data_IF_382423931677
#
_entry.id   IF_382423931677
#
_cell.length_a   1.000
_cell.length_b   1.000
_cell.length_c   1.000
_cell.angle_alpha   90.00
_cell.angle_beta   90.00
_cell.angle_gamma   90.00
#
_symmetry.space_group_name_H-M   'P 1'
#
loop_
_entity.id
_entity.type
_entity.pdbx_description
1 polymer ?
#
# COMPACT_ATOMS: atom_id res chain seq x y z
N UNK A 1 -7.09 48.85 22.11
CA UNK A 1 -7.89 48.13 21.35
C UNK A 1 -7.61 47.14 20.69
N UNK A 2 -7.11 45.87 21.31
CA UNK A 2 -6.49 44.66 20.67
C UNK A 2 -7.19 44.27 18.85
N UNK A 3 -5.83 44.94 18.02
CA UNK A 3 -6.60 44.67 16.47
C UNK A 3 -7.11 43.29 16.07
N UNK A 4 -7.82 42.97 15.68
CA UNK A 4 -8.75 41.46 15.57
C UNK A 4 -7.58 41.47 14.53
N UNK A 5 -6.68 40.73 14.20
CA UNK A 5 -5.56 40.03 13.81
C UNK A 5 -6.29 38.71 13.06
N UNK A 6 -7.13 38.71 11.94
CA UNK A 6 -7.70 37.56 11.48
C UNK A 6 -6.78 37.11 10.80
N UNK A 7 -6.18 35.83 11.37
CA UNK A 7 -4.98 35.17 10.85
C UNK A 7 -6.07 34.46 9.80
N UNK A 8 -5.80 33.69 8.43
CA UNK A 8 -6.22 33.07 7.59
C UNK A 8 -6.36 31.03 7.90
N UNK A 9 -7.42 30.96 7.93
CA UNK A 9 -7.10 29.88 8.76
C UNK A 9 -7.41 28.83 7.56
N UNK A 10 -8.18 28.94 6.40
CA UNK A 10 -8.23 27.80 5.15
C UNK A 10 -8.55 28.92 3.89
N UNK A 11 -8.04 28.07 2.98
CA UNK A 11 -8.29 28.55 1.75
C UNK A 11 -8.88 27.74 0.14
N UNK A 12 -9.47 28.12 -0.64
CA UNK A 12 -9.30 26.77 -1.95
C UNK A 12 -8.31 28.37 -2.66
N UNK A 13 -7.66 27.70 -3.55
CA UNK A 13 -6.54 28.70 -4.30
C UNK A 13 -7.63 28.59 -5.60
N UNK A 14 -7.14 29.82 -7.02
CA UNK A 14 -7.53 29.67 -7.79
C UNK A 14 -7.44 28.48 -8.81
N UNK A 15 -6.44 27.60 -8.93
CA UNK A 15 -5.88 26.51 -9.07
C UNK A 15 -6.54 25.06 -8.69
N UNK A 16 -8.02 25.67 -7.64
CA UNK A 16 -8.55 24.36 -6.71
C UNK A 16 -8.11 23.62 -6.02
N UNK A 17 -7.07 24.41 -5.14
CA UNK A 17 -6.34 23.94 -4.41
C UNK A 17 -6.61 23.72 -2.54
N UNK A 18 -7.19 23.04 -1.89
CA UNK A 18 -7.06 23.50 -0.18
C UNK A 18 -5.75 23.45 1.01
N UNK A 19 -5.77 24.64 1.47
CA UNK A 19 -4.89 24.94 2.46
C UNK A 19 -5.35 25.19 3.82
N UNK A 20 -5.65 24.23 4.75
CA UNK A 20 -5.44 24.45 6.24
C UNK A 20 -4.43 24.85 6.90
N UNK A 21 -4.57 26.03 7.37
CA UNK A 21 -3.37 26.68 7.96
C UNK A 21 -2.10 26.48 7.32
N UNK A 22 -2.22 27.34 6.02
CA UNK A 22 -1.19 27.00 4.82
C UNK A 22 -2.27 27.82 3.98
N UNK A 23 -1.13 29.53 3.42
CA UNK A 23 -1.23 30.21 2.62
C UNK A 23 -0.99 29.39 1.30
N UNK A 24 -0.26 28.35 1.07
CA UNK A 24 0.44 28.33 -0.54
C UNK A 24 0.11 26.70 -0.61
N UNK A 25 -0.72 25.87 -0.49
CA UNK A 25 -1.09 24.78 -0.64
C UNK A 25 -0.44 24.53 -1.95
N UNK A 26 0.60 23.38 -2.24
CA UNK A 26 0.78 22.38 -3.28
C UNK A 26 0.37 21.28 -3.73
N UNK A 27 -0.58 20.85 -2.87
CA UNK A 27 -1.37 19.76 -3.33
C UNK A 27 -2.42 20.17 -2.99
N UNK A 28 -3.68 19.11 -3.61
CA UNK A 28 -5.29 19.03 -3.90
C UNK A 28 -5.49 19.57 -2.94
N UNK A 29 -5.28 18.51 -1.47
CA UNK A 29 -5.46 18.96 0.12
C UNK A 29 -4.33 18.88 0.46
N UNK A 30 -3.96 20.38 1.73
CA UNK A 30 -2.85 20.15 2.21
C UNK A 30 -3.20 20.80 3.71
N UNK A 31 -2.97 20.01 4.88
CA UNK A 31 -3.27 20.44 6.04
C UNK A 31 -1.73 20.84 6.47
N UNK A 32 -1.84 22.33 7.02
CA UNK A 32 -0.30 22.39 8.47
C UNK A 32 -1.05 22.11 9.59
N UNK A 33 -0.63 21.13 10.39
CA UNK A 33 -0.82 20.17 11.29
C UNK A 33 -1.81 19.03 11.78
N UNK A 34 -2.46 18.41 12.45
CA UNK A 34 -3.05 17.23 12.86
C UNK A 34 -4.16 17.19 12.26
N UNK A 35 -4.08 16.03 11.22
CA UNK A 35 -5.45 15.64 10.25
C UNK A 35 -5.73 14.53 11.29
N UNK A 36 -7.32 14.19 11.31
CA UNK A 36 -7.80 12.79 11.97
C UNK A 36 -8.95 12.63 11.18
N UNK A 37 -9.15 11.30 10.67
CA UNK A 37 -10.46 10.61 10.10
C UNK A 37 -10.47 9.49 10.28
N UNK A 38 -12.19 8.63 10.42
CA UNK A 38 -12.27 7.61 11.19
C UNK A 38 -11.67 6.37 10.38
N UNK A 39 -11.44 6.53 8.64
CA UNK A 39 -11.15 5.63 7.66
C UNK A 39 -9.82 6.47 6.84
N UNK A 40 -9.19 5.98 6.72
CA UNK A 40 -8.10 6.54 5.27
C UNK A 40 -7.82 5.81 4.12
N UNK A 41 -8.72 5.68 2.64
CA UNK A 41 -8.16 5.09 1.28
C UNK A 41 -7.84 5.88 0.67
N UNK A 42 -7.46 4.91 -0.27
CA UNK A 42 -7.17 5.34 -1.78
C UNK A 42 -8.55 4.84 -2.11
N UNK A 43 -9.04 5.32 -3.60
CA UNK A 43 -9.67 4.54 -4.48
C UNK A 43 -9.57 5.19 -5.87
N UNK A 44 -9.09 4.38 -6.91
CA UNK A 44 -8.77 4.30 -8.50
C UNK A 44 -9.58 3.57 -9.15
N UNK A 45 -9.48 3.77 -10.20
CA UNK A 45 -10.26 2.89 -11.36
C UNK A 45 -9.82 1.48 -11.60
N UNK A 46 -10.58 0.11 -11.26
CA UNK A 46 -9.89 -1.19 -10.84
C UNK A 46 -8.94 -1.12 -12.08
N UNK A 47 -7.65 -1.86 -11.90
CA UNK A 47 -6.65 -2.25 -12.91
C UNK A 47 -7.19 -2.87 -13.93
N UNK A 48 -7.56 -4.36 -14.01
CA UNK A 48 -8.53 -5.26 -14.64
C UNK A 48 -9.52 -5.37 -15.07
N UNK A 49 -10.69 -4.71 -14.32
CA UNK A 49 -12.36 -4.94 -14.45
C UNK A 49 -12.82 -3.32 -14.76
N UNK A 50 -12.81 -3.35 -15.95
CA UNK A 50 -13.48 -2.27 -16.59
C UNK A 50 -14.70 -1.81 -15.59
N UNK A 51 -15.20 -0.46 -15.47
CA UNK A 51 -15.96 0.12 -14.75
C UNK A 51 -16.39 -0.33 -13.12
N UNK A 52 -15.26 -0.60 -12.70
CA UNK A 52 -15.42 -0.90 -11.48
C UNK A 52 -14.00 0.03 -10.62
N UNK A 53 -13.83 -0.07 -9.56
CA UNK A 53 -13.57 0.94 -8.70
C UNK A 53 -12.84 -0.23 -7.78
N UNK A 54 -11.46 0.01 -7.35
CA UNK A 54 -10.55 -1.00 -6.15
C UNK A 54 -10.42 0.46 -5.16
N UNK A 55 -10.44 -0.04 -3.98
CA UNK A 55 -10.33 0.77 -2.85
C UNK A 55 -9.95 -0.05 -2.11
N UNK A 56 -8.33 0.42 -1.37
CA UNK A 56 -7.61 0.33 0.10
C UNK A 56 -7.40 0.69 0.88
N UNK A 57 -7.27 0.34 1.98
CA UNK A 57 -7.12 1.01 3.37
C UNK A 57 -5.27 1.18 2.92
N UNK A 58 -5.08 2.94 2.99
CA UNK A 58 -3.86 3.57 3.20
C UNK A 58 -2.87 3.10 3.96
N UNK A 59 -2.04 2.59 3.23
CA UNK A 59 -0.47 2.21 4.42
C UNK A 59 0.21 3.00 4.15
N UNK A 60 0.91 3.53 5.86
CA UNK A 60 1.74 4.94 5.80
C UNK A 60 3.13 4.20 6.26
N UNK A 61 4.35 4.71 5.02
CA UNK A 61 5.46 3.82 4.71
C UNK A 61 6.13 5.16 3.63
N UNK A 62 7.68 4.86 3.43
CA UNK A 62 8.29 5.60 2.55
C UNK A 62 8.23 5.47 1.18
N UNK A 63 6.67 4.32 0.92
CA UNK A 63 6.41 3.82 -0.33
C UNK A 63 5.01 4.21 -0.55
N UNK A 64 4.46 4.04 -1.66
CA UNK A 64 3.06 3.82 -2.00
C UNK A 64 2.82 2.37 -1.94
N UNK A 65 2.81 1.18 -0.92
CA UNK A 65 2.77 0.52 -1.14
C UNK A 65 1.48 -0.27 -0.88
N UNK A 66 1.17 -1.62 -1.24
CA UNK A 66 0.21 -2.43 -0.91
C UNK A 66 0.68 -3.72 -0.32
N UNK A 67 -0.69 -4.33 0.23
CA UNK A 67 0.06 -5.71 0.45
C UNK A 67 -1.30 -6.86 0.45
N UNK A 68 -0.93 -8.55 0.41
CA UNK A 68 -1.90 -9.12 0.58
C UNK A 68 -1.15 -10.27 1.92
N UNK A 69 -1.79 -10.55 2.39
CA UNK A 69 -1.59 -11.63 3.86
C UNK A 69 -2.42 -12.30 3.77
N UNK A 70 -1.86 -13.52 4.25
CA UNK A 70 -2.98 -14.91 4.70
C UNK A 70 -2.06 -16.05 5.22
N UNK A 71 -3.00 -17.06 5.05
CA UNK A 71 -2.29 -18.28 5.33
C UNK A 71 -2.59 -19.46 4.78
N UNK A 72 -1.59 -20.47 4.41
CA UNK A 72 -2.12 -21.16 3.47
C UNK A 72 -0.70 -22.84 3.98
N UNK A 73 -1.11 -23.97 3.13
CA UNK A 73 -0.68 -24.83 2.98
C UNK A 73 0.00 -25.39 1.82
N UNK A 74 -0.53 -24.72 0.74
CA UNK A 74 -0.13 -24.65 -0.83
C UNK A 74 1.08 -24.55 -1.27
N UNK A 75 1.84 -25.24 -1.48
CA UNK A 75 3.30 -24.68 -2.54
C UNK A 75 3.14 -23.48 -3.15
N UNK A 76 2.19 -23.25 -3.64
CA UNK A 76 1.52 -21.69 -4.29
C UNK A 76 0.35 -21.40 -4.31
N UNK A 77 0.61 -20.02 -3.75
CA UNK A 77 -0.25 -18.84 -3.36
C UNK A 77 -0.37 -17.65 -4.72
N UNK A 78 -1.85 -17.76 -4.70
CA UNK A 78 -1.98 -16.64 -5.82
C UNK A 78 -2.44 -15.48 -5.37
N UNK A 79 -1.93 -14.51 -6.20
CA UNK A 79 -1.41 -12.93 -5.31
C UNK A 79 -3.38 -12.42 -5.99
N UNK A 80 -3.92 -11.23 -5.80
CA UNK A 80 -5.38 -10.83 -6.70
C UNK A 80 -4.44 -10.23 -8.20
N UNK A 81 -5.47 -10.73 -8.63
CA UNK A 81 -4.96 -10.56 -10.24
C UNK A 81 -4.82 -9.35 -10.83
N UNK A 82 -5.17 -8.18 -10.33
CA UNK A 82 -5.06 -6.97 -10.32
C UNK A 82 -3.62 -6.17 -10.22
N UNK A 83 -3.02 -7.07 -9.37
CA UNK A 83 -1.18 -6.51 -8.98
C UNK A 83 -0.57 -6.66 -10.29
N UNK A 84 -1.02 -7.61 -11.63
CA UNK A 84 -0.15 -7.54 -12.82
C UNK A 84 -0.27 -6.18 -13.42
N UNK A 85 -1.14 -5.12 -13.00
CA UNK A 85 -1.57 -3.67 -13.62
C UNK A 85 -1.21 -2.51 -11.86
N UNK A 86 -1.29 -3.33 -11.02
CA UNK A 86 -0.93 -2.24 -9.85
C UNK A 86 0.32 -1.90 -9.25
N UNK A 87 1.08 -3.12 -9.43
CA UNK A 87 2.51 -3.10 -8.41
C UNK A 87 3.97 -3.22 -9.96
N UNK A 88 4.91 -2.39 -8.80
CA UNK A 88 5.74 -3.10 -9.46
C UNK A 88 6.53 -4.86 -9.04
N UNK A 89 6.73 -5.68 -10.33
CA UNK A 89 7.15 -7.11 -9.72
C UNK A 89 8.58 -6.93 -9.35
N UNK A 90 9.80 -6.09 -9.30
CA UNK A 90 11.04 -6.03 -8.93
C UNK A 90 10.83 -5.39 -7.82
N UNK A 91 9.51 -4.97 -6.77
CA UNK A 91 9.47 -4.25 -5.96
C UNK A 91 8.46 -5.04 -4.84
N UNK A 92 8.30 -6.50 -5.18
CA UNK A 92 7.41 -7.31 -4.38
C UNK A 92 8.71 -8.05 -3.44
N UNK A 93 7.96 -8.05 -2.21
CA UNK A 93 8.64 -8.27 -0.74
C UNK A 93 7.78 -9.52 -0.34
N UNK A 94 8.26 -10.69 0.33
CA UNK A 94 7.60 -11.98 0.83
C UNK A 94 8.02 -12.10 2.24
N UNK A 95 7.55 -12.29 3.31
CA UNK A 95 7.71 -12.94 4.54
C UNK A 95 6.78 -13.85 4.63
N UNK A 96 7.33 -15.18 5.44
CA UNK A 96 6.88 -16.34 5.28
C UNK A 96 7.37 -16.60 7.32
N UNK A 97 5.83 -17.19 7.77
CA UNK A 97 6.14 -17.81 8.96
C UNK A 97 5.87 -18.86 9.10
N UNK A 98 6.14 -19.93 9.94
CA UNK A 98 6.27 -21.45 10.08
C UNK A 98 4.87 -21.55 11.16
N UNK A 99 3.42 -22.48 11.06
CA UNK A 99 2.99 -23.17 12.32
C UNK A 99 3.21 -24.18 12.31
N UNK A 100 2.81 -24.05 13.80
CA UNK A 100 2.65 -25.50 14.14
C UNK A 100 3.91 -26.36 14.29
N UNK A 101 4.97 -26.23 13.43
CA UNK A 101 6.35 -27.17 13.25
C UNK A 101 7.07 -26.13 12.62
N UNK A 102 8.54 -26.38 12.93
CA UNK A 102 9.41 -25.60 12.12
C UNK A 102 9.88 -25.70 10.95
N UNK A 103 9.37 -25.31 10.04
CA UNK A 103 9.54 -25.64 8.61
C UNK A 103 10.39 -24.62 8.08
N UNK A 104 11.69 -25.17 7.41
CA UNK A 104 12.47 -23.90 7.29
C UNK A 104 12.10 -23.83 5.76
N UNK A 105 11.24 -22.77 5.57
CA UNK A 105 10.59 -21.87 4.15
C UNK A 105 11.65 -20.94 3.52
N UNK A 106 11.28 -21.80 2.73
CA UNK A 106 11.85 -20.16 1.55
C UNK A 106 11.04 -19.88 -0.03
N UNK A 107 11.28 -18.94 -0.21
CA UNK A 107 10.63 -18.27 -1.38
C UNK A 107 11.52 -19.08 -2.64
N UNK A 108 10.76 -20.00 -3.58
CA UNK A 108 11.16 -20.42 -4.38
C UNK A 108 11.49 -19.61 -6.27
N UNK A 109 9.74 -19.00 -6.21
CA UNK A 109 9.67 -17.61 -6.91
C UNK A 109 7.98 -16.97 -6.86
N UNK A 110 8.59 -16.01 -7.41
CA UNK A 110 7.46 -14.96 -7.05
C UNK A 110 7.48 -14.04 -8.12
N UNK A 111 6.02 -13.67 -8.61
CA UNK A 111 5.73 -12.61 -9.70
C UNK A 111 4.61 -11.71 -9.10
N UNK A 112 4.02 -11.10 -10.24
CA UNK A 112 2.86 -9.93 -9.79
C UNK A 112 1.57 -11.51 -9.66
N UNK A 113 1.79 -12.64 -9.87
CA UNK A 113 0.23 -13.50 -10.36
C UNK A 113 0.13 -14.51 -9.27
N UNK A 114 1.53 -14.85 -8.77
CA UNK A 114 1.91 -15.50 -7.46
C UNK A 114 3.45 -15.69 -6.75
N UNK A 115 3.42 -16.49 -5.59
CA UNK A 115 4.36 -16.79 -4.53
C UNK A 115 4.41 -18.17 -5.14
N UNK A 116 5.65 -18.52 -5.14
CA UNK A 116 5.74 -20.54 -4.97
C UNK A 116 7.04 -20.79 -3.55
N UNK A 117 6.38 -21.43 -2.38
CA UNK A 117 7.01 -21.75 -1.24
C UNK A 117 7.52 -23.33 -0.96
N UNK A 118 8.65 -23.33 -0.54
CA UNK A 118 9.10 -24.73 -0.40
C UNK A 118 9.53 -24.75 1.09
N UNK A 119 10.58 -26.14 1.94
CA UNK A 119 11.11 -26.14 2.61
C UNK A 119 12.19 -26.63 2.49
N UNK A 120 13.16 -26.74 3.19
CA UNK A 120 14.41 -27.18 2.69
C UNK A 120 14.83 -28.45 3.44
N UNK A 121 13.75 -29.02 4.28
CA UNK A 121 13.53 -30.16 4.68
C UNK A 121 12.55 -31.09 3.74
N UNK A 122 13.18 -32.13 3.48
CA UNK A 122 12.63 -33.14 2.62
C UNK A 122 10.83 -34.14 3.15
N UNK A 123 9.93 -33.96 2.38
CA UNK A 123 8.96 -34.52 2.78
C UNK A 123 8.04 -33.95 3.99
N UNK A 124 8.53 -32.35 4.85
CA UNK A 124 7.57 -32.00 5.59
C UNK A 124 6.29 -31.09 4.56
N UNK A 125 5.36 -31.35 5.40
CA UNK A 125 3.76 -31.11 5.11
C UNK A 125 4.26 -29.32 5.77
N UNK A 126 4.03 -28.42 5.01
CA UNK A 126 3.94 -27.04 5.45
C UNK A 126 2.89 -26.61 5.58
N UNK A 127 2.75 -25.53 7.06
CA UNK A 127 1.59 -24.74 6.95
C UNK A 127 2.20 -23.91 7.43
N UNK A 128 1.71 -22.23 6.90
CA UNK A 128 2.28 -20.66 6.92
C UNK A 128 1.90 -19.70 6.82
N UNK A 129 1.79 -18.71 7.33
CA UNK A 129 1.40 -17.50 7.22
C UNK A 129 2.35 -16.27 6.17
N UNK A 130 2.15 -16.43 5.26
CA UNK A 130 2.32 -14.94 4.38
C UNK A 130 2.02 -14.00 4.13
N UNK A 131 2.77 -12.89 3.84
CA UNK A 131 2.81 -11.45 4.17
C UNK A 131 3.37 -10.96 2.87
N UNK A 132 2.56 -10.34 1.73
CA UNK A 132 3.37 -9.82 0.36
C UNK A 132 3.03 -8.64 0.38
N UNK A 133 3.93 -8.01 0.49
CA UNK A 133 4.33 -6.23 -0.03
C UNK A 133 4.52 -5.80 -1.53
N UNK A 134 4.23 -4.77 -2.15
CA UNK A 134 4.53 -4.83 -3.45
C UNK A 134 4.51 -2.66 -3.65
N UNK A 135 5.26 -2.05 -4.70
CA UNK A 135 5.07 -0.52 -4.28
C UNK A 135 4.21 -0.59 -5.30
N UNK A 136 3.10 0.57 -5.14
CA UNK A 136 2.36 0.87 -6.45
C UNK A 136 3.04 1.12 -7.72
N UNK A 137 2.67 0.64 -9.11
CA UNK A 137 3.25 1.55 -10.31
C UNK A 137 2.25 2.62 -11.00
N UNK A 138 1.10 3.09 -10.58
CA UNK A 138 0.14 3.31 -10.93
C UNK A 138 0.01 4.93 -10.16
N UNK A 139 0.99 5.41 -9.54
CA UNK A 139 1.67 6.57 -9.41
C UNK A 139 2.50 6.96 -9.15
N UNK A 140 3.53 8.09 -8.86
CA UNK A 140 5.16 8.50 -8.81
C UNK A 140 5.28 8.11 -7.82
N UNK A 141 6.74 7.69 -8.12
CA UNK A 141 7.55 7.09 -6.38
C UNK A 141 7.35 8.31 -5.48
N UNK A 142 6.95 7.70 -4.08
CA UNK A 142 7.20 8.64 -3.21
C UNK A 142 8.63 9.92 -2.83
N UNK A 143 8.91 10.96 -3.07
CA UNK A 143 10.04 11.29 -2.83
C UNK A 143 9.72 11.86 -1.26
N UNK A 144 10.85 10.97 -0.48
CA UNK A 144 10.86 10.95 0.79
C UNK A 144 11.41 12.57 1.55
N UNK A 145 12.46 12.40 0.76
CA UNK A 145 13.09 14.16 1.06
C UNK A 145 13.44 14.76 0.27
N UNK A 146 13.36 16.16 0.74
CA UNK A 146 13.17 16.89 -0.29
C UNK A 146 13.96 18.46 -0.01
#
# INVERSE_FOLDING_TARGET
>A
SAGDTTAERMRITSAGNVGIGTTAPTHKLQVNGSFTATTKEFTIPHPTKKGKTLSHGSLEGPEYGVYVRGKSKNRKVYLPDYWKDLVHEDSITVQLTSIGKSAKLYVVAYNTEYIEVASTQPGIEIEYFYYVQAERKDVDKLEVET
#
